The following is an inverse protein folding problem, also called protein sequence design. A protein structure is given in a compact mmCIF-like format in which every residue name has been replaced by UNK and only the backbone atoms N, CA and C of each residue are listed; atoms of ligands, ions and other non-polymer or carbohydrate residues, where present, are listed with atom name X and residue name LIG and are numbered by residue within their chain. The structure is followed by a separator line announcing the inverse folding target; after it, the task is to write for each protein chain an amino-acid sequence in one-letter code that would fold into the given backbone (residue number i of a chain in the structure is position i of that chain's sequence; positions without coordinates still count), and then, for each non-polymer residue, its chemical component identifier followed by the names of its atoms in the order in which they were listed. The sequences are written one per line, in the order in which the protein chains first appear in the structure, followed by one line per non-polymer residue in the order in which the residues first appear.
data_IF_723837765125
#
_entry.id   IF_723837765125
#
_cell.length_a   1.000
_cell.length_b   1.000
_cell.length_c   1.000
_cell.angle_alpha   90.00
_cell.angle_beta   90.00
_cell.angle_gamma   90.00
#
_symmetry.space_group_name_H-M   'P 1'
#
loop_
_entity.id
_entity.type
_entity.pdbx_description
1 polymer ?
#
# COMPACT_ATOMS: atom_id res chain seq x y z
N UNK A 1 -16.67 13.37 9.18
CA UNK A 1 -18.07 11.84 9.82
C UNK A 1 -18.57 12.29 11.04
N UNK A 2 -19.99 12.84 10.95
CA UNK A 2 -20.60 12.51 12.05
C UNK A 2 -21.57 11.73 12.48
N UNK A 3 -21.50 10.40 12.30
CA UNK A 3 -22.61 9.58 13.10
C UNK A 3 -23.06 8.46 11.78
N UNK A 4 -22.63 7.54 11.31
CA UNK A 4 -23.33 6.42 10.71
C UNK A 4 -23.38 5.69 11.64
N UNK A 5 -24.83 5.68 11.37
CA UNK A 5 -25.57 4.68 12.64
C UNK A 5 -26.73 3.66 11.63
N UNK A 6 -25.90 2.94 10.25
CA UNK A 6 -26.55 1.89 9.98
C UNK A 6 -25.86 0.54 10.24
N UNK A 7 -25.86 -0.64 10.13
CA UNK A 7 -25.75 -1.74 10.51
C UNK A 7 -25.32 -2.34 10.08
N UNK A 8 -24.80 -2.06 8.92
CA UNK A 8 -24.52 -2.77 6.98
C UNK A 8 -22.91 -2.50 7.49
N UNK A 9 -22.03 -3.37 6.82
CA UNK A 9 -20.88 -3.83 7.04
C UNK A 9 -20.26 -1.98 5.57
N UNK A 10 -18.84 -1.85 5.77
CA UNK A 10 -18.25 -1.50 4.90
C UNK A 10 -16.88 -1.28 4.84
N UNK A 11 -16.52 -1.55 3.44
CA UNK A 11 -15.18 -1.86 2.97
C UNK A 11 -14.58 -0.55 3.11
N UNK A 12 -13.40 -0.50 3.51
CA UNK A 12 -12.42 0.58 3.78
C UNK A 12 -11.18 0.15 3.10
N UNK A 13 -10.75 1.01 1.91
CA UNK A 13 -9.64 1.14 0.95
C UNK A 13 -10.00 1.93 0.11
N UNK A 14 -8.97 2.20 -0.90
CA UNK A 14 -8.96 2.81 -2.12
C UNK A 14 -9.43 2.12 -3.43
N UNK A 15 -10.04 1.28 -3.09
CA UNK A 15 -10.61 1.35 -4.47
C UNK A 15 -10.21 0.81 -5.70
N UNK A 16 -8.51 0.58 -5.60
CA UNK A 16 -7.80 1.00 -6.59
C UNK A 16 -6.91 -0.47 -6.67
N UNK A 17 -6.48 -1.08 -7.54
CA UNK A 17 -5.49 -1.91 -7.55
C UNK A 17 -4.12 -1.94 -8.15
N UNK A 18 -2.81 -2.47 -8.32
CA UNK A 18 -1.49 -2.50 -8.59
C UNK A 18 -1.28 -3.75 -8.83
N UNK A 19 -0.68 -3.86 -9.96
CA UNK A 19 0.11 -5.29 -10.08
C UNK A 19 1.43 -5.56 -9.05
N UNK A 20 1.84 -6.89 -8.71
CA UNK A 20 3.11 -7.09 -8.12
C UNK A 20 4.19 -6.32 -8.78
N UNK A 21 4.56 -6.19 -10.25
CA UNK A 21 5.45 -6.28 -11.11
C UNK A 21 5.68 -4.56 -10.75
N UNK A 22 4.52 -4.02 -10.66
CA UNK A 22 4.68 -2.08 -10.71
C UNK A 22 5.17 -2.07 -8.95
N UNK A 23 4.30 -2.83 -8.07
CA UNK A 23 4.51 -2.63 -7.01
C UNK A 23 6.22 -2.75 -6.34
N UNK A 24 6.76 -3.49 -7.38
CA UNK A 24 8.25 -4.04 -6.59
C UNK A 24 9.04 -3.06 -7.63
N UNK A 25 8.86 -3.22 -8.72
CA UNK A 25 9.34 -1.45 -9.44
C UNK A 25 9.60 -0.33 -8.82
N UNK A 26 8.44 -0.20 -7.79
CA UNK A 26 7.78 1.11 -7.15
C UNK A 26 9.04 1.19 -6.05
N UNK A 27 8.62 -0.22 -5.18
CA UNK A 27 9.94 -0.04 -4.02
C UNK A 27 11.44 0.07 -4.52
N UNK A 28 11.89 -0.58 -5.41
CA UNK A 28 13.20 -0.66 -6.29
C UNK A 28 13.48 0.90 -6.06
N UNK A 29 12.36 1.67 -6.80
CA UNK A 29 12.50 3.55 -6.85
C UNK A 29 12.73 3.94 -5.35
N UNK A 30 12.00 4.14 -4.71
CA UNK A 30 11.96 4.30 -3.59
C UNK A 30 12.91 3.76 -2.54
N UNK A 31 13.60 2.45 -2.76
CA UNK A 31 14.90 2.50 -1.94
C UNK A 31 15.84 2.51 -2.37
N UNK A 32 16.53 2.80 -3.82
CA UNK A 32 17.11 3.01 -4.17
C UNK A 32 18.29 1.92 -4.78
N UNK A 33 17.25 0.50 -5.08
CA UNK A 33 17.58 -0.36 -5.45
C UNK A 33 17.89 -0.49 -6.75
N UNK A 34 19.69 -0.96 -6.95
CA UNK A 34 19.99 -1.13 -8.51
C UNK A 34 20.42 -1.99 -9.03
N UNK A 35 19.60 -3.04 -8.47
CA UNK A 35 20.05 -4.88 -8.48
C UNK A 35 18.80 -5.04 -9.57
N UNK A 36 18.70 -6.42 -10.01
CA UNK A 36 17.90 -6.79 -11.00
C UNK A 36 16.46 -7.60 -10.26
N UNK A 37 15.23 -7.00 -10.17
CA UNK A 37 14.36 -7.77 -10.19
C UNK A 37 13.96 -9.25 -10.50
N UNK A 38 13.68 -10.02 -10.35
CA UNK A 38 13.78 -11.66 -10.82
C UNK A 38 12.28 -12.15 -10.66
N UNK A 39 11.41 -12.32 -11.33
CA UNK A 39 10.20 -13.08 -11.40
C UNK A 39 10.09 -14.56 -11.80
N UNK A 40 10.32 -15.36 -10.57
CA UNK A 40 10.17 -17.16 -10.67
C UNK A 40 8.62 -17.36 -11.17
N UNK A 41 8.61 -17.74 -12.16
CA UNK A 41 7.01 -17.82 -12.86
C UNK A 41 6.39 -19.63 -13.12
N UNK A 42 7.85 -20.00 -12.76
CA UNK A 42 7.51 -21.38 -12.20
C UNK A 42 6.64 -21.33 -10.74
N UNK A 43 6.63 -20.74 -9.97
CA UNK A 43 5.52 -20.18 -8.70
C UNK A 43 4.15 -20.13 -9.51
N UNK A 44 3.08 -20.38 -8.73
CA UNK A 44 1.65 -19.91 -9.38
C UNK A 44 1.57 -19.04 -8.51
N UNK A 45 0.94 -17.73 -9.55
CA UNK A 45 0.19 -16.95 -8.95
C UNK A 45 -1.38 -17.06 -7.76
N UNK A 46 -1.35 -16.02 -7.59
CA UNK A 46 -2.55 -15.55 -6.23
C UNK A 46 -3.82 -15.83 -7.65
N UNK A 47 -4.86 -15.20 -6.46
CA UNK A 47 -5.92 -14.39 -7.80
C UNK A 47 -5.92 -13.43 -8.27
N UNK A 48 -5.92 -13.24 -8.94
CA UNK A 48 -5.06 -12.25 -10.14
C UNK A 48 -6.08 -10.83 -9.95
N UNK A 49 -7.34 -10.60 -9.35
CA UNK A 49 -8.05 -9.16 -8.78
C UNK A 49 -8.43 -9.43 -7.10
N UNK A 50 -8.08 -8.67 -6.12
CA UNK A 50 -8.11 -8.67 -4.98
C UNK A 50 -8.52 -6.84 -4.51
N UNK A 51 -9.43 -6.77 -4.90
CA UNK A 51 -10.20 -5.28 -4.94
C UNK A 51 -11.60 -4.94 -3.73
N UNK A 52 -11.17 -3.91 -2.91
CA UNK A 52 -12.64 -3.99 -2.51
C UNK A 52 -13.71 -2.63 -3.92
N UNK A 53 -14.59 -3.13 -3.31
CA UNK A 53 -15.56 -2.06 -3.90
C UNK A 53 -15.51 -0.98 -2.89
N UNK A 54 -15.42 0.34 -2.61
CA UNK A 54 -15.57 1.23 -1.94
C UNK A 54 -16.30 2.22 -2.59
N UNK A 55 -17.62 2.00 -3.23
CA UNK A 55 -18.96 2.71 -3.69
C UNK A 55 -19.89 3.31 -2.28
N UNK A 56 -19.79 2.36 -1.50
CA UNK A 56 -20.44 2.74 -0.21
C UNK A 56 -19.92 3.70 0.44
N UNK A 57 -19.03 3.80 1.24
CA UNK A 57 -17.85 4.31 1.74
C UNK A 57 -17.46 5.93 1.19
N UNK A 58 -17.87 6.02 -0.45
CA UNK A 58 -17.21 7.31 -0.91
C UNK A 58 -18.69 7.95 -1.11
N UNK A 59 -19.91 7.08 -1.21
CA UNK A 59 -21.42 7.93 -0.74
C UNK A 59 -21.56 8.49 0.09
N UNK A 60 -20.62 7.95 1.62
CA UNK A 60 -20.96 8.90 2.49
C UNK A 60 -19.62 9.68 2.93
N UNK A 61 -19.19 10.10 1.90
CA UNK A 61 -18.09 11.34 1.92
C UNK A 61 -16.62 11.01 2.37
N UNK A 62 -16.27 9.62 2.41
CA UNK A 62 -15.06 9.67 2.76
C UNK A 62 -14.28 8.68 2.09
N UNK A 63 -13.06 9.10 1.58
CA UNK A 63 -11.73 8.92 0.25
C UNK A 63 -10.82 8.63 1.34
N UNK A 64 -10.30 7.61 0.81
CA UNK A 64 -8.74 7.29 0.68
C UNK A 64 -7.65 8.95 0.15
N UNK A 65 -7.14 9.37 1.36
CA UNK A 65 -6.19 10.22 0.53
C UNK A 65 -4.98 10.61 0.07
N UNK A 66 -4.36 9.49 0.98
CA UNK A 66 -2.72 8.72 0.47
C UNK A 66 -2.79 7.82 -0.44
N UNK A 67 -1.88 8.55 -1.13
CA UNK A 67 -1.41 7.22 -2.18
C UNK A 67 -0.68 6.06 -2.09
N UNK A 68 -0.84 4.93 -2.72
CA UNK A 68 -0.06 4.12 -2.52
C UNK A 68 2.06 4.51 -2.07
N UNK A 69 2.02 5.25 -3.37
CA UNK A 69 3.63 5.80 -3.44
C UNK A 69 4.12 6.67 -1.99
N UNK A 70 3.27 7.78 -1.86
CA UNK A 70 3.35 8.52 -0.72
C UNK A 70 3.47 7.76 0.50
N UNK A 71 2.36 6.96 0.81
CA UNK A 71 2.20 5.55 2.20
C UNK A 71 3.82 5.22 2.49
N UNK A 72 4.45 4.67 1.07
CA UNK A 72 5.10 3.53 0.99
C UNK A 72 6.59 4.58 1.50
N UNK A 73 6.79 5.65 0.50
CA UNK A 73 7.89 6.47 0.81
C UNK A 73 7.51 7.06 2.46
N UNK A 74 6.75 7.76 2.62
CA UNK A 74 6.49 8.09 4.42
C UNK A 74 6.65 6.75 5.02
N UNK A 75 6.64 5.67 5.01
CA UNK A 75 6.92 4.26 5.77
C UNK A 75 8.41 4.32 5.98
N UNK A 76 8.68 3.99 4.22
CA UNK A 76 10.15 3.84 4.26
C UNK A 76 11.35 4.87 4.65
N UNK A 77 10.68 6.35 5.26
CA UNK A 77 11.37 7.62 5.72
C UNK A 77 11.49 7.01 6.94
N UNK A 78 10.50 6.25 7.80
CA UNK A 78 10.25 5.87 8.87
C UNK A 78 11.00 5.14 9.44
N UNK A 79 11.15 4.06 8.90
CA UNK A 79 11.84 2.84 8.95
C UNK A 79 13.39 3.07 9.18
N UNK A 80 13.90 3.71 8.05
CA UNK A 80 15.60 4.11 7.46
C UNK A 80 15.58 4.98 8.60
N UNK A 81 14.98 6.21 9.60
CA UNK A 81 15.50 6.50 10.65
C UNK A 81 15.06 5.80 11.97
N UNK A 82 14.47 4.94 12.14
CA UNK A 82 14.67 4.02 13.51
C UNK A 82 15.90 3.39 13.37
N UNK A 83 16.33 2.42 11.88
CA UNK A 83 17.53 1.60 12.03
C UNK A 83 18.46 2.60 12.35
N UNK A 84 18.74 3.88 11.87
CA UNK A 84 19.74 4.89 11.81
C UNK A 84 19.78 5.32 13.85
N UNK A 85 18.43 5.38 14.31
CA UNK A 85 18.74 5.62 15.74
C UNK A 85 19.12 4.06 16.72
N UNK A 86 18.70 3.22 16.30
CA UNK A 86 19.22 1.55 16.74
C UNK A 86 20.87 1.96 16.21
N UNK A 87 21.28 1.95 15.26
CA UNK A 87 23.05 1.98 15.57
C UNK A 87 23.30 3.14 16.24
N UNK A 88 23.01 4.32 16.34
CA UNK A 88 23.58 4.99 17.15
C UNK A 88 23.30 5.49 18.69
N UNK A 89 23.01 4.16 19.26
CA UNK A 89 22.52 3.48 20.57
C UNK A 89 23.74 2.72 21.26
N UNK A 90 24.46 1.62 19.81
CA UNK A 90 25.67 0.96 20.25
C UNK A 90 26.84 2.14 19.94
#
# INVERSE_FOLDING_TARGET
MQHYNDGELINIGTGIDITIAELAAMMAEITGFTGKIIYDTTKPDGTPIKRLDVSKINKIGWYARTSLRAGVEKTYQWFSKEELMLCRRM
#
